data_IF_972167166116
#
_entry.id   IF_972167166116
#
_cell.length_a   1.000
_cell.length_b   1.000
_cell.length_c   1.000
_cell.angle_alpha   90.00
_cell.angle_beta   90.00
_cell.angle_gamma   90.00
#
_symmetry.space_group_name_H-M   'P 1'
#
loop_
_entity.id
_entity.type
_entity.pdbx_description
1 polymer ?
#
# COMPACT_ATOMS: atom_id res chain seq x y z
N UNK A 1 -5.68 18.10 -2.40
CA UNK A 1 -4.33 17.69 -2.54
C UNK A 1 -3.92 16.80 -1.56
N UNK A 2 -3.65 15.81 -2.06
CA UNK A 2 -3.17 14.44 -1.02
C UNK A 2 -1.90 14.25 -0.87
N UNK A 3 -1.54 14.95 0.59
CA UNK A 3 0.65 14.74 0.25
C UNK A 3 0.77 13.42 1.44
N UNK A 4 1.15 13.84 2.85
CA UNK A 4 1.08 12.87 4.15
C UNK A 4 0.84 10.99 3.65
N UNK A 5 -0.92 11.04 3.36
CA UNK A 5 -1.57 9.95 3.05
C UNK A 5 -0.99 8.99 1.91
N UNK A 6 -0.79 10.03 1.12
CA UNK A 6 -0.41 9.08 -0.18
C UNK A 6 1.14 8.61 -0.22
N UNK A 7 1.87 9.42 0.53
CA UNK A 7 3.00 8.74 1.36
C UNK A 7 3.26 7.45 2.40
N UNK A 8 2.03 7.35 3.12
CA UNK A 8 2.35 6.57 3.96
C UNK A 8 1.17 5.70 4.01
N UNK A 9 0.56 5.58 2.75
CA UNK A 9 -0.82 4.51 2.89
C UNK A 9 -0.75 4.62 0.80
N UNK A 10 0.09 4.30 0.22
CA UNK A 10 -0.36 4.39 -1.44
C UNK A 10 -0.84 3.53 -1.72
N UNK A 11 -1.14 2.09 -1.48
CA UNK A 11 -1.73 1.45 -2.34
C UNK A 11 -3.15 1.48 -1.82
N UNK A 12 -3.68 1.61 -0.68
CA UNK A 12 -4.90 1.89 -0.32
C UNK A 12 -5.79 3.40 -0.71
N UNK A 13 -4.64 4.78 -0.17
CA UNK A 13 -4.73 6.21 -0.60
C UNK A 13 -5.25 6.80 -2.26
N UNK A 14 -4.32 6.14 -2.81
CA UNK A 14 -4.70 6.81 -4.13
C UNK A 14 -4.70 5.38 -5.28
N UNK A 15 -4.73 4.31 -4.98
CA UNK A 15 -4.84 2.90 -5.93
C UNK A 15 -6.15 2.91 -6.32
N UNK A 16 -7.24 3.74 -5.40
CA UNK A 16 -8.76 3.71 -6.55
C UNK A 16 -9.10 4.88 -6.83
N UNK A 17 -8.47 5.67 -7.22
CA UNK A 17 -8.62 7.41 -7.59
C UNK A 17 -9.10 7.33 -9.19
N UNK A 18 -8.43 6.61 -9.72
CA UNK A 18 -8.43 6.48 -11.71
C UNK A 18 -10.65 5.91 -11.40
N UNK A 19 -10.67 5.05 -10.99
CA UNK A 19 -12.07 4.59 -10.74
C UNK A 19 -13.00 5.46 -9.83
N UNK A 20 -12.46 5.66 -9.05
CA UNK A 20 -13.48 6.44 -7.58
C UNK A 20 -13.97 7.99 -8.04
N UNK A 21 -12.35 8.58 -8.85
CA UNK A 21 -13.13 9.69 -8.74
C UNK A 21 -12.64 10.76 -10.63
N UNK A 22 -11.96 9.92 -11.10
CA UNK A 22 -11.93 9.95 -13.01
C UNK A 22 -12.86 8.94 -13.81
N UNK A 23 -13.76 8.18 -13.39
CA UNK A 23 -14.20 6.96 -13.84
C UNK A 23 -13.77 6.53 -14.64
N UNK A 24 -12.46 6.24 -14.56
CA UNK A 24 -11.43 4.98 -15.61
C UNK A 24 -11.31 3.93 -14.60
N UNK A 25 -11.85 2.92 -16.22
CA UNK A 25 -11.60 1.85 -15.91
C UNK A 25 -10.22 1.92 -15.22
N UNK A 26 -10.28 1.06 -13.76
CA UNK A 26 -9.43 0.30 -12.93
C UNK A 26 -8.16 -0.53 -13.32
N UNK A 27 -7.16 -0.86 -13.31
CA UNK A 27 -6.16 -1.43 -13.83
C UNK A 27 -5.77 -2.61 -12.67
N UNK A 28 -6.82 -3.84 -12.88
CA UNK A 28 -6.67 -4.93 -11.86
C UNK A 28 -5.06 -5.05 -11.94
N UNK A 29 -4.36 -4.59 -11.65
CA UNK A 29 -2.79 -4.83 -11.22
C UNK A 29 -2.26 -5.45 -9.71
N UNK A 30 -2.13 -6.41 -9.53
CA UNK A 30 -1.42 -6.81 -8.51
C UNK A 30 -0.06 -6.62 -7.86
N UNK A 31 -0.09 -6.18 -6.52
CA UNK A 31 1.40 -5.68 -6.26
C UNK A 31 2.48 -6.48 -6.13
N UNK A 32 2.79 -7.22 -6.52
CA UNK A 32 4.15 -8.00 -7.55
C UNK A 32 3.79 -7.51 -9.05
N UNK A 33 3.34 -7.43 -9.88
CA UNK A 33 3.30 -6.93 -11.20
C UNK A 33 3.36 -5.34 -10.92
N UNK A 34 3.13 -4.97 -10.07
CA UNK A 34 3.37 -2.98 -9.98
C UNK A 34 4.93 -2.85 -9.22
N UNK A 35 5.62 -3.83 -9.11
CA UNK A 35 6.95 -3.94 -8.48
C UNK A 35 7.57 -4.31 -9.22
N UNK A 36 7.17 -5.73 -10.65
CA UNK A 36 7.94 -5.46 -11.98
C UNK A 36 8.17 -4.72 -12.65
N UNK A 37 6.91 -4.19 -12.65
CA UNK A 37 7.00 -2.72 -13.45
C UNK A 37 8.51 -1.70 -13.13
N UNK A 38 8.46 -1.22 -11.66
CA UNK A 38 8.97 -0.43 -10.78
C UNK A 38 10.48 -1.04 -11.11
N UNK A 39 10.30 -2.45 -11.20
CA UNK A 39 11.89 -2.61 -10.46
C UNK A 39 12.74 -2.15 -12.13
N UNK A 40 12.09 -2.59 -13.42
CA UNK A 40 12.74 -2.13 -14.55
C UNK A 40 12.89 -0.22 -15.01
N UNK A 41 12.08 -0.12 -14.36
CA UNK A 41 12.08 1.58 -14.15
C UNK A 41 13.08 1.82 -13.43
N UNK A 42 13.05 1.64 -12.10
CA UNK A 42 14.07 1.72 -11.25
C UNK A 42 15.67 1.57 -12.14
N UNK A 43 15.69 0.44 -12.25
CA UNK A 43 17.26 0.00 -12.44
C UNK A 43 17.56 1.14 -13.83
N UNK A 44 16.46 1.42 -14.89
CA UNK A 44 16.78 2.13 -15.88
C UNK A 44 17.54 3.41 -15.43
N UNK A 45 16.74 4.08 -14.32
CA UNK A 45 17.00 5.35 -13.86
C UNK A 45 18.66 5.28 -13.23
N UNK A 46 19.05 4.63 -12.41
CA UNK A 46 20.09 3.97 -12.14
C UNK A 46 21.82 3.98 -13.36
N UNK A 47 21.05 3.18 -14.47
CA UNK A 47 22.15 3.13 -15.49
C UNK A 47 22.19 4.42 -15.64
N UNK A 48 20.78 5.26 -16.14
CA UNK A 48 20.62 6.98 -17.23
C UNK A 48 21.95 7.53 -16.17
N UNK A 49 21.59 7.84 -14.69
CA UNK A 49 21.93 9.00 -13.90
C UNK A 49 23.54 8.29 -13.12
N UNK A 50 23.62 7.16 -13.21
CA UNK A 50 24.73 6.45 -12.55
C UNK A 50 24.13 6.37 -10.86
N UNK A 51 24.92 5.35 -10.45
CA UNK A 51 24.96 5.32 -8.87
C UNK A 51 25.50 6.48 -7.88
N UNK A 52 26.35 7.40 -8.62
CA UNK A 52 26.37 8.70 -7.82
C UNK A 52 25.60 9.64 -7.71
N UNK A 53 23.88 9.72 -8.54
CA UNK A 53 23.42 10.67 -8.42
C UNK A 53 22.13 10.06 -8.13
N UNK A 54 21.98 8.88 -8.38
CA UNK A 54 20.52 8.11 -8.13
C UNK A 54 20.98 6.88 -6.97
N UNK A 55 20.56 6.33 -6.17
CA UNK A 55 20.64 5.09 -5.24
C UNK A 55 19.47 4.57 -5.37
N UNK A 56 19.62 3.19 -5.17
CA UNK A 56 18.89 1.90 -4.62
C UNK A 56 17.60 2.79 -3.46
N UNK A 57 18.54 3.03 -2.39
CA UNK A 57 18.46 3.24 -1.18
C UNK A 57 16.92 4.68 -1.59
N UNK A 58 17.26 5.55 -2.77
CA UNK A 58 15.92 6.86 -3.03
C UNK A 58 15.01 6.22 -3.36
N UNK A 59 15.33 4.96 -4.41
CA UNK A 59 14.31 4.69 -5.74
C UNK A 59 13.40 3.56 -4.38
N UNK A 60 13.81 2.89 -3.24
CA UNK A 60 13.15 1.86 -2.69
C UNK A 60 12.55 2.85 -1.53
N UNK A 61 12.43 4.26 -0.98
CA UNK A 61 11.99 4.79 -0.24
C UNK A 61 10.69 5.10 -0.64
N UNK A 62 9.49 5.20 -1.76
CA UNK A 62 8.19 4.85 -1.88
C UNK A 62 8.04 3.79 -1.39
N UNK A 63 8.61 2.46 -1.74
CA UNK A 63 8.17 0.95 -2.03
C UNK A 63 8.00 1.04 0.15
N UNK A 64 8.48 1.39 0.81
CA UNK A 64 8.74 1.03 2.03
C UNK A 64 7.05 1.29 2.96
N UNK A 65 6.08 1.78 1.90
CA UNK A 65 4.98 1.64 2.82
C UNK A 65 4.07 1.15 1.42
N UNK A 66 4.13 0.24 1.19
CA UNK A 66 3.26 -0.18 -0.06
C UNK A 66 2.47 -1.69 0.64
N UNK A 67 3.37 -2.04 1.36
CA UNK A 67 2.88 -3.28 1.97
C UNK A 67 2.10 -2.75 3.47
N UNK A 68 1.69 -0.98 3.72
CA UNK A 68 1.12 -0.97 5.25
C UNK A 68 0.04 -1.78 5.65
N UNK A 69 0.16 -2.01 7.04
CA UNK A 69 -0.80 -2.89 8.15
C UNK A 69 -1.12 -4.58 7.04
N UNK A 70 -0.06 -4.69 6.42
CA UNK A 70 -0.43 -6.08 5.74
C UNK A 70 0.36 -7.09 6.75
N UNK A 71 0.18 -8.76 6.75
CA UNK A 71 1.30 -9.54 6.95
C UNK A 71 2.38 -9.35 6.76
N UNK A 72 3.83 -9.63 7.65
CA UNK A 72 4.69 -9.79 6.93
C UNK A 72 5.43 -8.60 6.65
N UNK A 73 5.10 -7.38 6.69
CA UNK A 73 5.58 -5.81 6.39
C UNK A 73 6.33 -5.69 7.34
N UNK A 74 6.44 -5.89 8.41
CA UNK A 74 7.16 -5.69 9.63
C UNK A 74 8.34 -7.16 9.83
N UNK A 75 8.64 -7.75 9.03
CA UNK A 75 9.61 -8.65 8.65
C UNK A 75 9.91 -7.87 7.50
N UNK A 76 9.19 -7.90 6.42
CA UNK A 76 10.22 -7.19 5.21
C UNK A 76 10.66 -5.86 4.92
N UNK A 77 9.79 -4.83 6.16
CA UNK A 77 11.38 -3.67 6.46
C UNK A 77 12.22 -3.93 7.10
N UNK A 78 12.77 -4.75 7.97
CA UNK A 78 13.78 -5.43 8.64
C UNK A 78 14.81 -6.11 7.80
N UNK A 79 14.27 -6.54 6.89
CA UNK A 79 14.91 -7.48 5.65
C UNK A 79 15.32 -6.51 4.70
N UNK A 80 14.45 -5.66 4.33
CA UNK A 80 14.66 -4.41 3.18
C UNK A 80 15.61 -3.25 3.85
N UNK A 81 15.68 -2.96 5.17
CA UNK A 81 17.20 -2.47 5.95
C UNK A 81 18.56 -3.25 5.96
N UNK A 82 18.36 -4.50 5.72
CA UNK A 82 19.18 -5.21 5.89
C UNK A 82 20.11 -5.05 4.27
N UNK A 83 19.04 -5.69 3.55
CA UNK A 83 19.46 -5.81 2.01
C UNK A 83 19.67 -4.48 1.40
N UNK A 84 19.44 -2.81 2.16
CA UNK A 84 19.84 -1.60 1.49
C UNK A 84 21.30 -1.26 1.95
N UNK A 85 22.11 -2.70 2.70
CA UNK A 85 23.68 -2.30 2.67
C UNK A 85 23.94 -2.92 1.73
N UNK A 86 24.28 -3.96 0.87
CA UNK A 86 24.23 -4.56 -0.34
C UNK A 86 24.18 -4.62 -0.85
N UNK A 87 22.85 -4.20 -1.56
CA UNK A 87 22.49 -4.69 -3.16
C UNK A 87 22.37 -3.39 -3.59
N UNK A 88 22.74 -3.46 -4.97
CA UNK A 88 22.98 -2.62 -5.85
C UNK A 88 22.40 -2.21 -7.01
N UNK A 89 20.97 -2.97 -7.11
CA UNK A 89 19.84 -2.85 -8.27
C UNK A 89 18.40 -2.98 -6.76
N UNK A 90 17.50 -2.19 -7.99
CA UNK A 90 16.39 -2.54 -7.32
C UNK A 90 15.85 -3.89 -7.43
N UNK A 91 15.95 -4.67 -8.53
CA UNK A 91 16.02 -6.04 -8.74
C UNK A 91 16.06 -6.82 -7.84
N UNK A 92 17.80 -6.97 -7.21
CA UNK A 92 18.31 -7.52 -6.61
C UNK A 92 17.46 -7.22 -5.34
N UNK A 93 17.48 -6.61 -4.76
CA UNK A 93 16.50 -5.92 -3.42
C UNK A 93 15.27 -6.88 -3.14
N UNK A 94 14.07 -6.54 -4.32
CA UNK A 94 12.62 -7.29 -4.25
C UNK A 94 12.89 -8.09 -4.41
N UNK A 95 14.32 -9.43 -5.28
CA UNK A 95 14.42 -10.91 -4.80
C UNK A 95 14.36 -11.22 -3.65
N UNK A 96 15.32 -10.49 -2.74
CA UNK A 96 15.87 -10.77 -1.30
C UNK A 96 14.64 -10.40 -0.67
N UNK A 97 14.09 -9.21 -0.65
CA UNK A 97 13.10 -9.22 0.34
C UNK A 97 11.79 -9.72 0.31
N UNK A 98 10.76 -9.60 -0.81
CA UNK A 98 9.82 -10.53 -1.33
C UNK A 98 9.51 -11.43 -0.80
N UNK A 99 10.19 -13.11 -0.28
CA UNK A 99 10.01 -13.83 0.33
C UNK A 99 10.22 -13.36 1.66
N UNK A 100 9.56 -11.98 2.44
CA UNK A 100 9.30 -12.00 3.57
C UNK A 100 7.56 -12.08 3.52
N UNK A 101 6.71 -11.80 2.90
CA UNK A 101 6.02 -11.48 2.29
C UNK A 101 4.69 -12.55 1.78
N UNK A 102 3.76 -12.84 2.10
CA UNK A 102 2.79 -14.00 2.00
C UNK A 102 2.15 -13.59 0.22
N UNK A 103 2.08 -14.82 -0.53
CA UNK A 103 1.60 -14.40 -1.71
C UNK A 103 0.51 -14.40 -1.77
N UNK A 104 -0.63 -14.50 -1.18
CA UNK A 104 -1.39 -13.61 -1.32
C UNK A 104 -1.74 -11.60 -0.71
N UNK A 105 -0.31 -11.47 -0.10
CA UNK A 105 -0.07 -10.23 -0.05
C UNK A 105 -0.36 -9.33 -1.22
N UNK A 106 1.10 -9.99 -2.10
CA UNK A 106 1.84 -9.71 -3.55
C UNK A 106 0.80 -9.99 -4.26
N UNK A 107 -0.18 -10.85 -4.24
CA UNK A 107 -1.20 -11.14 -5.39
C UNK A 107 -2.20 -10.32 -5.29
N UNK A 108 -2.64 -9.74 -4.64
CA UNK A 108 -3.83 -8.94 -4.19
C UNK A 108 -3.70 -7.86 -4.62
N UNK A 109 -4.85 -7.40 -5.21
CA UNK A 109 -5.35 -6.36 -6.33
C UNK A 109 -6.30 -5.28 -5.68
N UNK A 110 -6.14 -4.25 -5.61
CA UNK A 110 -6.88 -3.01 -4.65
C UNK A 110 -8.54 -3.21 -5.10
N UNK A 111 -8.84 -3.79 -5.97
CA UNK A 111 -10.50 -3.51 -6.22
C UNK A 111 -10.91 -5.37 -5.51
N UNK A 112 -9.92 -6.06 -5.10
CA UNK A 112 -10.58 -7.10 -4.04
C UNK A 112 -10.62 -6.90 -2.78
N UNK A 113 -10.04 -5.61 -1.85
CA UNK A 113 -10.17 -5.46 -1.33
C UNK A 113 -11.39 -4.50 -0.66
N UNK A 114 -12.50 -5.20 0.42
CA UNK A 114 -13.66 -4.54 0.80
C UNK A 114 -13.13 -3.29 0.76
N UNK A 115 -14.04 -2.22 0.18
CA UNK A 115 -14.50 -0.90 0.79
C UNK A 115 -14.38 -0.98 2.18
N UNK A 116 -13.40 -0.29 3.21
CA UNK A 116 -13.77 -0.42 4.56
C UNK A 116 -15.26 0.21 4.86
N UNK A 117 -16.62 -0.92 4.87
CA UNK A 117 -17.68 -0.86 5.45
C UNK A 117 -18.60 0.29 5.16
N UNK A 118 -19.07 0.48 3.85
CA UNK A 118 -20.05 1.33 3.89
C UNK A 118 -21.24 0.55 3.75
N UNK A 119 -21.72 0.36 5.42
CA UNK A 119 -22.83 -0.11 5.92
C UNK A 119 -22.55 -1.00 6.98
N UNK A 120 -21.09 -0.80 7.92
CA UNK A 120 -21.07 -1.93 8.61
C UNK A 120 -22.09 -0.73 10.11
N UNK A 121 -22.01 0.79 9.97
CA UNK A 121 -22.73 1.33 11.41
C UNK A 121 -23.69 2.04 10.52
N UNK A 122 -24.79 1.27 9.20
CA UNK A 122 -25.80 1.94 9.05
C UNK A 122 -27.21 1.64 9.70
N UNK A 123 -27.09 0.32 10.31
CA UNK A 123 -27.63 -0.31 11.27
C UNK A 123 -27.14 -0.21 12.97
N UNK A 124 -26.35 0.83 13.58
CA UNK A 124 -25.68 1.44 14.51
C UNK A 124 -26.98 1.67 15.29
N UNK A 125 -27.91 2.41 14.72
CA UNK A 125 -28.76 2.99 15.31
C UNK A 125 -29.92 1.90 15.85
N UNK A 126 -30.01 0.88 15.12
CA UNK A 126 -30.90 -0.31 15.74
C UNK A 126 -30.10 -1.34 17.04
N UNK A 127 -28.55 -0.61 17.84
CA UNK A 127 -27.91 -1.41 18.69
C UNK A 127 -27.66 -0.47 19.50
N UNK A 128 -28.60 0.52 19.52
CA UNK A 128 -28.89 1.71 20.81
C UNK A 128 -29.73 0.98 21.74
N UNK A 129 -30.19 1.12 23.13
CA UNK A 129 -31.04 0.96 23.82
C UNK A 129 -32.51 1.71 23.47
N UNK A 130 -33.54 1.91 23.85
CA UNK A 130 -34.57 3.08 23.59
C UNK A 130 -34.78 4.13 24.53
N UNK A 131 -34.78 5.01 24.04
CA UNK A 131 -34.11 6.84 24.48
C UNK A 131 -35.16 6.54 26.13
N UNK A 132 -34.43 6.91 26.71
CA UNK A 132 -34.72 7.52 28.40
C UNK A 132 -36.16 8.21 28.28
N UNK A 133 -37.57 7.79 28.82
CA UNK A 133 -38.80 8.31 29.00
C UNK A 133 -38.79 9.06 29.96
N UNK A 134 -38.59 10.52 29.94
CA UNK A 134 -38.85 11.25 30.95
C UNK A 134 -39.75 11.15 31.64
N UNK A 135 -40.12 10.47 32.87
CA UNK A 135 -41.77 10.74 33.67
C UNK A 135 -41.78 12.44 34.11
N UNK A 136 -42.66 12.86 32.87
CA UNK A 136 -43.60 13.98 33.16
C UNK A 136 -43.68 13.52 34.33
N UNK A 137 -43.61 14.44 35.44
CA UNK A 137 -44.04 14.99 36.75
C UNK A 137 -45.50 15.30 36.79
N UNK A 138 -46.23 14.72 37.77
CA UNK A 138 -47.99 14.62 38.09
C UNK A 138 -48.23 16.38 38.53
#
# INVERSE_FOLDING_TARGET
MVGRAAYNNPWYTIGRVDGAIYGVPSHNLSRRQILEQYEVYADSICEKYGSKRVNVRQLVKPLLNLFHSEPGNGQWKRMADAALKHCKTVKSFLEETLVALPDNVLDSTIVNSPLSHEGQFSDANALFPPPYKSMQSI
#
